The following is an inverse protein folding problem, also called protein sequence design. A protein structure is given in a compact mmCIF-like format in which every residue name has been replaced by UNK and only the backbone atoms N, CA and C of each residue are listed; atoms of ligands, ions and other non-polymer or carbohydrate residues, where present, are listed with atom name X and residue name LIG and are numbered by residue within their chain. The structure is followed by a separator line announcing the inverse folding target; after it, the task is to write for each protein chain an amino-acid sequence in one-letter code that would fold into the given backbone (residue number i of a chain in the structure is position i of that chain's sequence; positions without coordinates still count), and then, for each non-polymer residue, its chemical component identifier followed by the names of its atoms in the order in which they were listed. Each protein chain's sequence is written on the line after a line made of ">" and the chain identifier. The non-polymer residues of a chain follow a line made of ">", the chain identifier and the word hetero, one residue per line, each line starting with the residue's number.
data_IF_474303675398
#
_entry.id   IF_474303675398
#
_cell.length_a   1.000
_cell.length_b   1.000
_cell.length_c   1.000
_cell.angle_alpha   90.00
_cell.angle_beta   90.00
_cell.angle_gamma   90.00
#
_symmetry.space_group_name_H-M   'P 1'
#
loop_
_entity.id
_entity.type
_entity.pdbx_description
1 polymer ?
#
# COMPACT_ATOMS: atom_id res chain seq x y z
N UNK A 1 -18.85 35.87 -44.39
CA UNK A 1 -17.36 35.48 -43.37
C UNK A 1 -17.18 35.54 -42.01
N UNK A 2 -17.94 36.71 -41.39
CA UNK A 2 -17.70 37.17 -40.21
C UNK A 2 -18.56 35.76 -38.94
N UNK A 3 -19.42 35.20 -39.27
CA UNK A 3 -20.50 34.69 -38.25
C UNK A 3 -19.79 33.15 -38.29
N UNK A 4 -18.70 32.71 -39.06
CA UNK A 4 -18.20 31.44 -38.61
C UNK A 4 -17.06 31.45 -38.21
N UNK A 5 -16.40 32.63 -37.54
CA UNK A 5 -15.57 33.24 -37.10
C UNK A 5 -15.55 32.97 -35.44
N UNK A 6 -16.94 33.50 -34.92
CA UNK A 6 -17.74 33.40 -33.71
C UNK A 6 -18.07 31.83 -32.91
N UNK A 7 -18.07 30.95 -34.04
CA UNK A 7 -18.32 29.95 -33.87
C UNK A 7 -17.37 28.86 -33.39
N UNK A 8 -15.99 29.28 -34.15
CA UNK A 8 -14.77 28.71 -33.60
C UNK A 8 -14.15 29.05 -32.41
N UNK A 9 -14.27 30.39 -32.37
CA UNK A 9 -13.87 30.56 -30.81
C UNK A 9 -14.50 30.04 -29.39
N UNK A 10 -15.74 30.12 -29.51
CA UNK A 10 -16.50 29.81 -28.33
C UNK A 10 -16.17 28.29 -27.88
N UNK A 11 -15.74 27.52 -29.30
CA UNK A 11 -15.69 25.68 -29.03
C UNK A 11 -14.33 26.01 -28.41
N UNK A 12 -13.85 26.68 -28.93
CA UNK A 12 -12.14 26.75 -27.95
C UNK A 12 -11.77 26.83 -26.53
N UNK A 13 -12.91 27.60 -25.95
CA UNK A 13 -13.22 28.57 -24.74
C UNK A 13 -13.76 26.61 -23.59
N UNK A 14 -14.79 26.17 -24.55
CA UNK A 14 -15.38 24.73 -23.57
C UNK A 14 -14.18 24.04 -23.75
N UNK A 15 -13.36 23.44 -24.76
CA UNK A 15 -12.90 22.67 -24.22
C UNK A 15 -11.49 22.61 -23.60
N UNK A 16 -10.71 23.55 -23.73
CA UNK A 16 -9.56 24.25 -22.42
C UNK A 16 -10.47 24.57 -20.89
N UNK A 17 -11.62 24.80 -20.79
CA UNK A 17 -12.62 24.64 -19.52
C UNK A 17 -12.16 23.02 -19.14
N UNK A 18 -12.76 22.08 -19.87
CA UNK A 18 -12.99 20.72 -19.45
C UNK A 18 -11.76 20.02 -18.88
N UNK A 19 -10.71 20.15 -19.54
CA UNK A 19 -9.33 19.97 -19.26
C UNK A 19 -8.67 20.80 -18.17
N UNK A 20 -8.79 21.79 -17.91
CA UNK A 20 -8.84 22.43 -16.50
C UNK A 20 -9.51 21.82 -15.16
N UNK A 21 -10.85 21.61 -15.72
CA UNK A 21 -11.96 21.06 -14.88
C UNK A 21 -10.97 19.59 -14.19
N UNK A 22 -10.87 18.70 -15.74
CA UNK A 22 -10.74 17.63 -15.46
C UNK A 22 -9.69 16.93 -14.81
N UNK A 23 -8.77 17.88 -14.67
CA UNK A 23 -7.18 18.03 -14.14
C UNK A 23 -7.14 17.84 -12.77
N UNK A 24 -7.78 19.64 -12.65
CA UNK A 24 -7.74 20.20 -11.28
C UNK A 24 -8.35 19.08 -10.39
N UNK A 25 -9.36 18.66 -10.88
CA UNK A 25 -10.46 17.87 -9.90
C UNK A 25 -9.85 16.54 -9.70
N UNK A 26 -9.02 15.79 -10.33
CA UNK A 26 -8.42 14.39 -9.90
C UNK A 26 -7.13 14.98 -9.22
N UNK A 27 -6.44 15.82 -9.45
CA UNK A 27 -5.49 16.40 -8.38
C UNK A 27 -5.94 16.44 -7.10
N UNK A 28 -7.27 16.83 -6.72
CA UNK A 28 -7.49 17.81 -5.37
C UNK A 28 -7.79 16.18 -5.21
N UNK A 29 -8.78 15.14 -5.66
CA UNK A 29 -9.11 13.73 -5.07
C UNK A 29 -7.80 12.94 -4.86
N UNK A 30 -6.67 13.54 -5.36
CA UNK A 30 -5.78 12.60 -5.07
C UNK A 30 -4.98 12.82 -3.94
N UNK A 31 -5.03 14.10 -3.75
CA UNK A 31 -4.25 14.83 -2.10
C UNK A 31 -4.88 13.89 -0.91
N UNK A 32 -6.33 14.04 -0.98
CA UNK A 32 -7.51 13.52 0.40
C UNK A 32 -7.15 12.46 0.46
N UNK A 33 -6.32 11.44 -0.22
CA UNK A 33 -6.30 9.79 0.20
C UNK A 33 -5.97 9.62 1.32
N UNK A 34 -6.83 9.00 2.48
CA UNK A 34 -6.33 8.57 3.47
C UNK A 34 -4.75 7.64 3.44
N UNK A 35 -3.63 8.11 4.44
CA UNK A 35 -2.90 6.98 4.00
C UNK A 35 -2.93 5.95 4.77
N UNK A 36 -2.48 4.59 4.06
CA UNK A 36 -2.69 3.49 3.99
C UNK A 36 -1.57 3.15 5.61
N UNK A 37 -2.15 2.23 6.65
CA UNK A 37 -1.68 2.23 7.81
C UNK A 37 -1.20 0.51 7.92
N UNK A 38 -0.34 -0.38 8.06
CA UNK A 38 0.17 -1.66 8.73
C UNK A 38 -0.22 -1.88 10.15
N UNK A 39 -0.92 -3.00 10.33
CA UNK A 39 -1.54 -3.53 11.79
C UNK A 39 -1.01 -5.41 11.78
N UNK A 40 -0.25 -5.42 12.74
CA UNK A 40 -0.75 -5.24 14.28
C UNK A 40 0.31 -3.77 14.36
N UNK A 41 0.71 -3.39 15.66
CA UNK A 41 1.51 -2.43 15.67
C UNK A 41 2.31 -2.98 16.08
N UNK A 42 2.45 -4.03 16.44
CA UNK A 42 3.87 -4.59 17.39
C UNK A 42 3.95 -5.88 16.76
N UNK A 43 4.63 -7.41 16.67
CA UNK A 43 4.98 -8.61 16.19
C UNK A 43 4.61 -9.18 17.55
N UNK A 44 3.94 -10.74 18.10
CA UNK A 44 3.91 -10.87 19.30
C UNK A 44 5.33 -12.21 18.88
N UNK A 45 6.01 -12.19 19.98
CA UNK A 45 6.91 -13.14 19.88
C UNK A 45 6.71 -14.10 19.31
N UNK A 46 7.59 -14.87 18.85
CA UNK A 46 7.85 -16.46 18.08
C UNK A 46 8.66 -17.81 19.05
N UNK A 47 8.77 -18.62 18.63
CA UNK A 47 9.92 -19.72 19.40
C UNK A 47 10.39 -20.44 18.24
N UNK A 48 11.15 -20.75 18.36
CA UNK A 48 12.03 -21.88 17.68
C UNK A 48 11.21 -23.12 16.96
N UNK A 49 11.02 -23.62 16.29
CA UNK A 49 10.21 -24.97 15.96
C UNK A 49 9.07 -25.08 15.93
N UNK A 50 8.02 -23.83 16.32
CA UNK A 50 6.86 -24.08 16.45
C UNK A 50 6.15 -22.91 15.29
N UNK A 51 5.28 -23.45 14.67
CA UNK A 51 4.85 -22.97 14.18
C UNK A 51 3.95 -21.37 14.11
N UNK A 52 4.24 -20.80 13.84
CA UNK A 52 3.84 -18.88 14.04
C UNK A 52 3.25 -18.49 12.77
N UNK A 53 1.78 -17.87 12.99
CA UNK A 53 0.87 -17.29 12.09
C UNK A 53 0.37 -16.10 12.84
N UNK A 54 0.81 -14.72 11.93
CA UNK A 54 0.09 -13.83 12.37
C UNK A 54 -0.29 -12.58 11.43
N UNK A 55 -1.81 -12.48 11.44
CA UNK A 55 -2.32 -11.29 10.22
C UNK A 55 -2.02 -10.09 10.30
N UNK A 56 -1.63 -9.86 8.92
CA UNK A 56 -0.94 -8.32 9.00
C UNK A 56 -2.31 -8.18 7.95
N UNK A 57 -3.09 -6.47 8.48
CA UNK A 57 -3.99 -5.96 7.99
C UNK A 57 -3.53 -4.16 7.27
N UNK A 58 -3.82 -3.64 6.36
CA UNK A 58 -3.77 -2.49 5.76
C UNK A 58 -4.95 -1.83 5.99
N UNK A 59 -5.29 -1.25 6.97
CA UNK A 59 -6.11 0.22 7.32
C UNK A 59 -6.24 1.08 6.54
N UNK A 60 -7.10 2.14 6.49
CA UNK A 60 -6.84 3.19 5.53
C UNK A 60 -6.95 3.79 4.54
N UNK A 61 -7.43 3.01 3.82
CA UNK A 61 -6.83 2.88 2.71
C UNK A 61 -8.41 2.54 1.91
N UNK A 62 -9.20 3.33 0.61
CA UNK A 62 -10.11 3.27 0.15
C UNK A 62 -9.43 2.26 -1.45
N UNK A 63 -8.06 2.07 -1.56
CA UNK A 63 -7.78 1.27 -2.91
C UNK A 63 -7.41 -0.39 -2.37
N UNK A 64 -7.71 -1.66 -3.25
CA UNK A 64 -7.48 -2.66 -3.16
C UNK A 64 -5.72 -2.87 -3.00
N UNK A 65 -5.21 -3.53 -2.12
CA UNK A 65 -4.03 -4.16 -1.88
C UNK A 65 -3.12 -4.72 -3.16
N UNK A 66 -2.12 -4.35 -3.20
CA UNK A 66 -1.15 -5.15 -4.28
C UNK A 66 -0.28 -6.17 -3.97
N UNK A 67 -0.01 -5.90 -2.58
CA UNK A 67 1.16 -6.19 -2.04
C UNK A 67 1.64 -6.03 -0.35
N UNK A 68 1.85 -6.73 -0.24
CA UNK A 68 2.91 -6.90 1.49
C UNK A 68 3.60 -7.70 1.27
N UNK A 69 5.26 -6.80 1.07
CA UNK A 69 6.41 -7.58 1.34
C UNK A 69 7.36 -7.06 2.77
N UNK A 70 8.32 -7.67 2.93
CA UNK A 70 9.37 -7.59 3.67
C UNK A 70 10.74 -7.03 2.88
N UNK A 71 11.28 -6.52 3.25
CA UNK A 71 12.72 -5.92 2.97
C UNK A 71 13.76 -7.41 2.40
N UNK A 72 14.51 -6.92 1.95
CA UNK A 72 15.87 -7.60 1.57
C UNK A 72 16.86 -7.21 2.30
N UNK A 73 16.87 -6.22 3.13
CA UNK A 73 17.84 -5.57 3.53
C UNK A 73 17.13 -5.69 5.22
N UNK A 74 16.15 -5.70 5.09
CA UNK A 74 15.46 -6.58 6.88
C UNK A 74 14.83 -7.41 6.75
N UNK A 75 15.28 -8.68 6.35
CA UNK A 75 13.75 -9.60 5.76
C UNK A 75 13.34 -10.08 7.29
N UNK A 76 12.30 -10.92 7.19
CA UNK A 76 11.73 -12.28 7.96
C UNK A 76 12.95 -12.73 8.45
N UNK A 77 13.13 -13.22 9.94
CA UNK A 77 13.64 -14.75 9.85
C UNK A 77 13.54 -15.84 9.09
N UNK A 78 14.60 -16.84 8.67
CA UNK A 78 14.94 -17.91 8.37
C UNK A 78 13.41 -18.99 8.64
N UNK A 79 12.58 -19.17 7.50
CA UNK A 79 11.46 -20.15 7.98
C UNK A 79 10.01 -19.96 7.93
N UNK A 80 10.26 -18.10 8.18
CA UNK A 80 9.12 -17.16 7.70
C UNK A 80 8.99 -16.77 6.81
N UNK A 81 7.35 -16.34 6.38
CA UNK A 81 7.42 -15.25 5.20
C UNK A 81 6.09 -14.71 4.80
N UNK A 82 5.47 -13.97 4.21
CA UNK A 82 4.14 -13.27 4.17
C UNK A 82 3.62 -14.07 2.99
N UNK A 83 2.20 -14.49 3.24
CA UNK A 83 1.01 -14.62 2.26
C UNK A 83 0.54 -13.61 2.32
N UNK A 84 -0.04 -13.06 1.01
CA UNK A 84 -0.59 -11.95 0.32
C UNK A 84 -1.26 -12.50 -0.64
N UNK A 85 -2.97 -12.39 -0.58
CA UNK A 85 -3.52 -12.29 -2.03
C UNK A 85 -3.84 -11.10 -2.72
N UNK A 86 -3.44 -11.06 -4.14
CA UNK A 86 -3.76 -9.73 -4.50
C UNK A 86 -5.64 -9.04 -4.48
N UNK A 87 -4.66 -7.42 -4.61
CA UNK A 87 -6.65 -7.19 -4.00
C UNK A 87 -7.28 -7.21 -2.36
N UNK A 88 -6.30 -8.05 -1.71
CA UNK A 88 -7.04 -8.36 -0.50
C UNK A 88 -6.70 -7.33 0.53
N UNK A 89 -7.01 -6.71 1.83
CA UNK A 89 -6.29 -5.99 2.43
C UNK A 89 -5.78 -6.69 3.64
N UNK A 90 -5.63 -7.43 3.71
CA UNK A 90 -5.16 -8.71 4.86
C UNK A 90 -3.78 -9.69 4.65
N UNK A 91 -3.10 -9.28 4.98
CA UNK A 91 -2.19 -10.90 4.53
C UNK A 91 -1.47 -11.59 5.99
N UNK A 92 -0.49 -12.63 6.22
CA UNK A 92 -0.16 -13.14 6.83
C UNK A 92 1.17 -13.69 7.08
N UNK A 93 2.10 -13.39 8.13
CA UNK A 93 3.38 -14.00 8.39
C UNK A 93 3.29 -15.40 8.87
N UNK A 94 3.32 -16.15 8.01
CA UNK A 94 3.50 -17.75 8.45
C UNK A 94 5.06 -18.41 8.07
N UNK A 95 4.38 -19.62 9.47
CA UNK A 95 5.99 -20.39 8.74
C UNK A 95 6.43 -20.81 10.28
N UNK A 96 7.40 -21.32 10.27
CA UNK A 96 8.33 -21.71 11.28
C UNK A 96 9.42 -21.53 11.57
N UNK A 97 9.95 -20.39 12.55
CA UNK A 97 11.17 -20.00 12.37
C UNK A 97 12.54 -20.80 12.61
N UNK A 98 13.81 -20.70 12.42
CA UNK A 98 14.66 -21.52 12.69
C UNK A 98 15.86 -21.39 13.64
N UNK A 99 16.07 -20.00 14.24
CA UNK A 99 17.10 -19.56 14.80
C UNK A 99 16.50 -18.28 15.73
N UNK A 100 16.68 -17.86 17.10
CA UNK A 100 16.82 -17.11 18.14
C UNK A 100 16.99 -16.18 17.99
N UNK A 101 16.72 -15.15 18.58
CA UNK A 101 17.08 -13.61 18.09
C UNK A 101 16.31 -12.27 18.04
N UNK A 102 16.64 -11.09 18.50
CA UNK A 102 15.97 -10.24 17.78
C UNK A 102 16.00 -9.54 16.55
N UNK A 103 15.11 -9.72 15.89
CA UNK A 103 15.03 -9.24 14.43
C UNK A 103 14.68 -7.84 13.97
N UNK A 104 15.06 -7.13 13.42
CA UNK A 104 14.42 -5.94 13.03
C UNK A 104 14.33 -6.18 11.97
N UNK A 105 12.64 -6.50 11.34
CA UNK A 105 11.89 -6.31 9.94
C UNK A 105 11.09 -5.42 9.51
N UNK A 106 11.46 -5.02 8.32
CA UNK A 106 10.91 -3.64 7.90
C UNK A 106 9.80 -4.45 6.90
N UNK A 107 8.61 -4.44 6.79
CA UNK A 107 7.66 -4.55 6.09
C UNK A 107 6.90 -3.54 5.47
N UNK A 108 6.66 -3.39 4.11
CA UNK A 108 5.77 -2.53 3.23
C UNK A 108 4.79 -3.20 2.42
N UNK A 109 3.61 -2.26 2.66
CA UNK A 109 2.23 -2.79 1.98
C UNK A 109 2.11 -1.75 0.69
N UNK A 110 1.61 -1.87 -0.53
CA UNK A 110 1.25 -1.11 -1.23
C UNK A 110 -0.12 -1.36 -1.68
N UNK A 111 -0.71 -0.33 -2.24
CA UNK A 111 -2.12 -0.35 -2.87
C UNK A 111 -2.16 0.20 -4.14
N UNK A 112 -3.52 -0.35 -5.36
CA UNK A 112 -3.59 0.21 -5.89
C UNK A 112 -4.08 1.84 -6.41
N UNK A 113 -3.31 2.32 -7.83
CA UNK A 113 -3.58 3.50 -7.77
C UNK A 113 -4.43 3.85 -9.19
N UNK A 114 -5.89 4.03 -9.61
CA UNK A 114 -6.37 4.32 -10.99
C UNK A 114 -6.23 5.47 -11.32
N UNK A 115 -6.66 6.64 -10.97
CA UNK A 115 -6.38 7.85 -11.40
C UNK A 115 -5.04 8.36 -10.92
N UNK A 116 -4.54 8.04 -9.89
CA UNK A 116 -3.81 8.28 -8.95
C UNK A 116 -2.38 7.48 -8.58
N UNK A 117 -1.53 7.88 -8.47
CA UNK A 117 -0.67 7.02 -7.99
C UNK A 117 -1.10 5.54 -6.64
N UNK A 118 -0.51 4.60 -6.29
CA UNK A 118 -0.85 3.62 -5.14
C UNK A 118 0.30 4.16 -4.46
N UNK A 119 -0.45 4.31 -3.23
CA UNK A 119 -0.02 4.64 -1.87
C UNK A 119 0.72 3.56 -0.96
N UNK A 120 1.59 4.18 -0.62
CA UNK A 120 2.62 2.66 0.65
C UNK A 120 2.82 3.06 1.73
N UNK A 121 1.93 2.13 2.76
CA UNK A 121 2.52 1.77 4.36
C UNK A 121 3.58 0.80 3.98
N UNK A 122 4.38 1.47 5.38
CA UNK A 122 5.54 1.06 5.87
C UNK A 122 5.40 0.93 7.40
N UNK A 123 6.11 -0.69 8.28
CA UNK A 123 6.18 -0.22 9.58
C UNK A 123 7.42 -1.11 9.90
N UNK A 124 8.24 -0.84 10.77
CA UNK A 124 9.65 -1.57 11.06
C UNK A 124 8.87 -2.28 12.66
N UNK A 125 9.46 -3.56 12.37
CA UNK A 125 9.03 -4.47 13.82
C UNK A 125 9.94 -5.28 14.59
N UNK A 126 9.84 -5.11 15.69
CA UNK A 126 10.79 -6.21 16.45
C UNK A 126 10.46 -7.15 16.29
N UNK A 127 10.84 -8.06 16.06
CA UNK A 127 10.47 -9.44 15.74
C UNK A 127 11.82 -10.48 17.35
N UNK A 128 11.09 -11.08 18.38
CA UNK A 128 11.42 -11.50 19.11
C UNK A 128 11.38 -13.19 18.93
N UNK A 129 12.61 -13.98 18.51
CA UNK A 129 12.41 -15.23 18.33
C UNK A 129 12.75 -15.83 19.77
N UNK A 130 12.31 -16.68 20.37
CA UNK A 130 12.82 -17.69 21.90
C UNK A 130 12.85 -18.59 21.53
N UNK A 131 13.53 -19.63 22.43
CA UNK A 131 13.73 -20.85 22.48
C UNK A 131 11.92 -21.51 22.97
#
# INVERSE_FOLDING_TARGET
>A
MLRKALFAIGLALQLAGCEAVMSGGVVGNCAMRPEPTLLPEALPAAKVGVPYSVQLSVTNTSSPVHGIYASDVHPLPDGLRIDHQDREPSGFISGTPVKTGAYEVHISAGTYGTQCAGLRARRVYTLEVVE
#
